data_IF_489387874416
#
_entry.id   IF_489387874416
#
_cell.length_a   1.000
_cell.length_b   1.000
_cell.length_c   1.000
_cell.angle_alpha   90.00
_cell.angle_beta   90.00
_cell.angle_gamma   90.00
#
_symmetry.space_group_name_H-M   'P 1'
#
loop_
_entity.id
_entity.type
_entity.pdbx_description
1 polymer ?
#
# COMPACT_ATOMS: atom_id res chain seq x y z
N UNK A 1 -8.66 9.84 4.58
CA UNK A 1 -9.75 9.11 4.47
C UNK A 1 -9.81 7.79 3.75
N UNK A 2 -9.88 6.46 4.76
CA UNK A 2 -9.56 5.47 4.50
C UNK A 2 -10.31 4.64 3.97
N UNK A 3 -12.09 4.87 4.09
CA UNK A 3 -13.24 4.25 3.25
C UNK A 3 -12.96 4.75 1.69
N UNK A 4 -12.58 5.64 1.52
CA UNK A 4 -12.22 6.30 -0.12
C UNK A 4 -11.59 5.90 -0.90
N UNK A 5 -10.48 5.59 -0.07
CA UNK A 5 -9.52 4.44 -0.76
C UNK A 5 -9.73 3.03 -0.84
N UNK A 6 -10.42 2.62 0.04
CA UNK A 6 -10.86 1.33 -0.35
C UNK A 6 -11.86 0.85 -0.39
N UNK A 7 -12.84 2.07 -1.40
CA UNK A 7 -14.43 1.33 -1.56
C UNK A 7 -14.14 2.09 -3.06
N UNK A 8 -13.63 2.01 -4.18
CA UNK A 8 -13.51 2.60 -5.65
C UNK A 8 -15.01 2.61 -6.00
N UNK A 9 -16.02 1.62 -5.85
CA UNK A 9 -17.40 1.33 -6.23
C UNK A 9 -18.12 2.79 -5.50
N UNK A 10 -18.22 3.04 -4.66
CA UNK A 10 -18.87 4.48 -3.66
C UNK A 10 -18.23 5.51 -4.36
N UNK A 11 -17.00 5.98 -4.99
CA UNK A 11 -16.14 6.97 -5.71
C UNK A 11 -16.53 6.85 -7.64
N UNK A 12 -16.37 5.93 -7.54
CA UNK A 12 -16.38 5.49 -9.70
C UNK A 12 -17.97 5.06 -10.03
N UNK A 13 -18.44 4.26 -9.22
CA UNK A 13 -19.70 3.83 -9.34
C UNK A 13 -19.36 2.25 -10.19
N UNK A 14 -19.95 2.39 -11.65
CA UNK A 14 -19.96 1.01 -11.83
C UNK A 14 -19.07 0.77 -12.73
N UNK A 15 -18.33 -0.71 -12.90
CA UNK A 15 -17.31 -0.43 -14.26
C UNK A 15 -17.35 0.06 -15.56
N UNK A 16 -18.70 -0.11 -15.68
CA UNK A 16 -18.45 1.01 -17.48
C UNK A 16 -18.46 2.60 -17.07
N UNK A 17 -19.16 3.16 -15.88
CA UNK A 17 -18.32 4.49 -14.81
C UNK A 17 -17.22 4.67 -15.42
N UNK A 18 -16.33 3.80 -14.91
CA UNK A 18 -14.95 3.98 -15.02
C UNK A 18 -14.35 3.97 -16.43
N UNK A 19 -15.07 3.26 -17.39
CA UNK A 19 -14.52 3.36 -18.49
C UNK A 19 -14.80 4.47 -19.18
N UNK A 20 -15.76 4.94 -18.85
CA UNK A 20 -16.27 6.39 -19.72
C UNK A 20 -15.55 6.95 -19.00
N UNK A 21 -14.67 7.37 -17.80
CA UNK A 21 -14.22 8.45 -17.60
C UNK A 21 -13.06 8.16 -16.78
N UNK A 22 -12.19 8.25 -17.62
CA UNK A 22 -10.51 7.24 -17.11
C UNK A 22 -10.22 8.58 -16.24
N UNK A 23 -10.50 10.32 -16.52
CA UNK A 23 -9.58 11.20 -15.69
C UNK A 23 -10.34 10.73 -14.48
N UNK A 24 -11.74 10.67 -13.88
CA UNK A 24 -11.87 10.18 -12.79
C UNK A 24 -11.39 9.21 -11.97
N UNK A 25 -10.78 8.49 -12.91
CA UNK A 25 -10.46 7.00 -12.39
C UNK A 25 -8.68 7.77 -11.90
N UNK A 26 -8.13 8.47 -12.71
CA UNK A 26 -6.49 9.08 -11.96
C UNK A 26 -6.78 9.70 -11.28
N UNK A 27 -7.91 10.55 -10.92
CA UNK A 27 -7.96 11.42 -9.53
C UNK A 27 -8.28 10.68 -8.37
N UNK A 28 -9.13 9.70 -8.59
CA UNK A 28 -9.10 8.77 -7.38
C UNK A 28 -8.02 7.82 -6.66
N UNK A 29 -7.56 7.33 -8.02
CA UNK A 29 -5.97 6.83 -8.08
C UNK A 29 -5.12 7.82 -6.81
N UNK A 30 -5.09 9.24 -7.29
CA UNK A 30 -4.06 9.94 -6.87
C UNK A 30 -4.46 10.44 -5.40
N UNK A 31 -5.82 10.48 -5.25
CA UNK A 31 -6.04 10.87 -3.86
C UNK A 31 -6.48 10.18 -2.79
N UNK A 32 -6.68 8.44 -3.50
CA UNK A 32 -6.43 7.25 -2.41
C UNK A 32 -4.92 6.84 -1.85
N UNK A 33 -4.38 6.95 -2.90
CA UNK A 33 -2.86 6.77 -2.17
C UNK A 33 -2.44 7.82 -1.68
N UNK A 34 -3.04 9.38 -1.86
CA UNK A 34 -2.03 10.85 -0.70
C UNK A 34 -3.16 10.12 0.33
N UNK A 35 -4.30 9.79 0.57
CA UNK A 35 -4.91 9.99 1.88
C UNK A 35 -4.05 8.08 2.92
N UNK A 36 -3.96 7.53 2.11
CA UNK A 36 -3.12 6.57 2.79
C UNK A 36 -2.07 6.60 2.97
N UNK A 37 -1.33 7.10 2.38
CA UNK A 37 -0.10 7.36 2.64
C UNK A 37 -0.03 8.81 4.25
N UNK A 38 -0.77 9.56 3.81
CA UNK A 38 -1.02 10.62 5.00
C UNK A 38 -1.23 9.18 6.29
N UNK A 39 -2.49 8.88 6.34
CA UNK A 39 -3.05 7.81 7.50
C UNK A 39 -1.76 6.92 7.84
N UNK A 40 -0.70 6.76 6.86
CA UNK A 40 0.18 5.67 7.55
C UNK A 40 1.11 6.25 8.14
N UNK A 41 1.37 7.61 7.84
CA UNK A 41 2.47 8.77 8.32
C UNK A 41 2.05 9.21 9.79
N UNK A 42 0.37 8.94 10.32
CA UNK A 42 0.14 8.81 11.58
C UNK A 42 -0.04 7.26 12.36
N UNK A 43 0.36 6.87 11.64
CA UNK A 43 0.35 5.37 12.75
C UNK A 43 -0.43 4.42 12.09
N UNK A 44 -1.15 4.99 11.23
CA UNK A 44 -2.43 3.95 10.95
C UNK A 44 -2.16 2.43 10.46
N UNK A 45 -2.12 1.49 11.16
CA UNK A 45 -1.73 0.08 10.75
C UNK A 45 -3.07 -0.11 9.32
N UNK A 46 -4.07 0.44 9.40
CA UNK A 46 -4.99 -0.24 8.44
C UNK A 46 -4.15 0.36 7.00
N UNK A 47 -3.77 1.68 6.85
CA UNK A 47 -3.55 2.18 5.71
C UNK A 47 -2.07 1.86 5.47
N UNK A 48 -1.09 1.16 6.40
CA UNK A 48 0.38 0.12 6.08
C UNK A 48 -0.34 -1.11 4.85
N UNK A 49 -1.46 -1.65 5.79
CA UNK A 49 -2.21 -2.71 5.14
C UNK A 49 -2.28 -2.61 3.39
N UNK A 50 -3.42 -1.47 3.59
CA UNK A 50 -3.87 -1.06 2.48
C UNK A 50 -3.30 -0.74 1.44
N UNK A 51 -2.10 0.36 1.87
CA UNK A 51 -0.53 0.35 0.66
C UNK A 51 0.03 -0.61 0.46
N UNK A 52 0.06 -1.82 1.07
CA UNK A 52 0.83 -3.00 0.69
C UNK A 52 0.15 -3.75 0.01
N UNK A 53 -1.25 -3.54 -0.13
CA UNK A 53 -2.53 -4.38 -1.00
C UNK A 53 -2.60 -3.83 -2.16
N UNK A 54 -2.23 -2.29 -2.10
CA UNK A 54 -2.58 -1.52 -3.49
C UNK A 54 -1.24 -1.74 -4.40
N UNK A 55 -0.19 -1.60 -4.04
CA UNK A 55 0.88 -2.30 -4.40
C UNK A 55 1.12 -3.52 -5.31
N UNK A 56 0.49 -4.39 -4.07
CA UNK A 56 0.24 -5.88 -4.73
C UNK A 56 -0.39 -6.06 -6.28
N UNK A 57 -1.74 -5.05 -5.87
CA UNK A 57 -2.48 -5.75 -7.19
C UNK A 57 -2.39 -4.56 -8.04
N UNK A 58 -1.78 -3.88 -8.00
CA UNK A 58 -1.59 -2.00 -9.13
C UNK A 58 -2.91 -1.78 -9.09
N UNK A 59 -3.78 -1.54 -7.74
CA UNK A 59 -4.98 -0.68 -7.70
C UNK A 59 -4.91 0.58 -7.83
N UNK A 60 -5.12 1.67 -6.70
CA UNK A 60 -4.83 2.82 -6.75
C UNK A 60 -3.53 2.78 -6.75
N UNK A 61 -2.40 2.26 -6.90
CA UNK A 61 -1.05 2.89 -7.59
C UNK A 61 -0.49 1.96 -8.13
N UNK A 62 0.27 2.17 -8.97
CA UNK A 62 1.13 0.91 -9.78
C UNK A 62 1.51 0.12 -9.34
N UNK A 63 1.46 -1.40 -9.82
CA UNK A 63 2.03 -2.68 -8.88
C UNK A 63 3.37 -2.16 -8.78
N UNK A 64 3.55 -2.36 -7.73
CA UNK A 64 5.23 -2.40 -7.13
C UNK A 64 5.79 -3.47 -5.96
N UNK A 65 6.10 -4.42 -6.68
CA UNK A 65 6.45 -5.47 -5.38
C UNK A 65 7.72 -5.06 -4.40
N UNK A 66 8.22 -4.05 -4.78
CA UNK A 66 9.39 -3.89 -3.60
C UNK A 66 8.58 -2.75 -2.72
N UNK A 67 7.67 -1.94 -3.32
CA UNK A 67 6.73 -1.05 -2.05
C UNK A 67 5.58 -1.77 -1.30
N UNK A 68 5.01 -3.00 -1.86
CA UNK A 68 4.35 -3.86 -1.28
C UNK A 68 5.22 -4.52 -0.22
N UNK A 69 6.16 -5.20 -0.43
CA UNK A 69 7.20 -5.39 0.56
C UNK A 69 7.24 -4.73 1.77
N UNK A 70 8.03 -3.74 1.00
CA UNK A 70 8.20 -2.50 2.41
C UNK A 70 6.94 -2.36 3.39
N UNK A 71 5.83 -1.69 2.92
CA UNK A 71 4.75 -1.73 3.71
C UNK A 71 4.54 -2.91 4.77
N UNK A 72 4.70 -4.10 4.09
CA UNK A 72 3.92 -5.15 4.82
C UNK A 72 5.23 -5.24 5.80
N UNK A 73 6.11 -5.21 5.70
CA UNK A 73 7.23 -5.65 6.39
C UNK A 73 7.74 -4.40 7.63
N UNK A 74 6.77 -2.69 7.34
CA UNK A 74 6.92 -2.26 8.28
C UNK A 74 5.76 -2.30 9.25
N UNK A 75 4.34 -2.85 8.59
CA UNK A 75 3.31 -2.97 9.50
C UNK A 75 3.85 -4.44 10.19
N UNK A 76 4.39 -5.34 9.43
CA UNK A 76 5.01 -6.28 10.69
C UNK A 76 5.85 -5.70 11.66
N UNK A 77 6.80 -4.96 11.77
CA UNK A 77 7.56 -4.17 12.95
C UNK A 77 6.80 -3.45 13.73
N UNK A 78 5.42 -2.92 13.66
CA UNK A 78 4.86 -2.16 14.70
C UNK A 78 4.41 -3.03 15.10
N UNK A 79 3.53 -4.12 14.83
CA UNK A 79 3.33 -5.44 15.26
C UNK A 79 3.22 -6.84 14.66
N UNK A 80 4.26 -7.97 15.42
CA UNK A 80 4.20 -9.11 13.90
C UNK A 80 2.85 -9.58 14.12
N UNK A 81 1.95 -9.28 15.19
CA UNK A 81 0.53 -10.10 15.18
C UNK A 81 -0.58 -9.88 13.73
N UNK A 82 0.22 -8.59 12.68
CA UNK A 82 -0.48 -8.26 12.10
C UNK A 82 -0.39 -9.08 10.45
N UNK A 83 1.17 -9.70 10.70
CA UNK A 83 1.75 -9.93 9.44
C UNK A 83 2.73 -11.30 10.18
N UNK A 84 2.63 -12.64 9.66
CA UNK A 84 3.34 -13.86 9.90
C UNK A 84 4.77 -13.72 8.92
N UNK A 85 5.66 -14.44 9.42
CA UNK A 85 6.85 -14.55 8.74
C UNK A 85 6.96 -15.02 7.16
N UNK A 86 5.79 -15.74 7.50
CA UNK A 86 5.62 -16.91 6.00
C UNK A 86 5.58 -15.52 4.78
N UNK A 87 4.26 -14.48 5.50
CA UNK A 87 3.65 -13.55 4.29
C UNK A 87 5.15 -12.52 4.06
N UNK A 88 6.13 -12.40 4.98
CA UNK A 88 6.72 -11.82 4.63
C UNK A 88 8.01 -12.33 3.46
N UNK A 89 8.09 -13.95 3.75
CA UNK A 89 9.23 -14.68 2.93
C UNK A 89 8.08 -14.90 1.56
N UNK A 90 6.79 -14.76 1.27
CA UNK A 90 6.30 -15.03 0.54
C UNK A 90 6.40 -13.75 -0.43
N UNK A 91 6.21 -12.76 -0.13
CA UNK A 91 6.80 -11.29 -0.87
C UNK A 91 8.13 -11.22 -1.00
N UNK A 92 9.14 -11.65 -0.21
CA UNK A 92 10.59 -11.67 -0.45
C UNK A 92 10.85 -12.55 -1.72
N UNK A 93 10.25 -13.52 -2.07
CA UNK A 93 10.04 -14.39 -3.49
C UNK A 93 10.09 -13.83 -4.49
N UNK A 94 9.21 -12.64 -4.04
CA UNK A 94 8.13 -12.43 -5.78
C UNK A 94 8.87 -10.67 -5.70
N UNK A 95 10.24 -10.42 -5.21
CA UNK A 95 10.72 -9.38 -5.50
C UNK A 95 12.10 -9.68 -6.79
N UNK A 96 12.45 -8.93 -7.45
CA UNK A 96 13.08 -8.49 -8.94
C UNK A 96 14.60 -9.05 -8.08
N UNK A 97 15.27 -9.64 -8.47
CA UNK A 97 16.72 -10.24 -8.40
C UNK A 97 17.58 -8.67 -8.06
N UNK A 98 17.94 -8.57 -6.53
CA UNK A 98 18.44 -7.82 -5.93
C UNK A 98 17.71 -6.79 -5.40
N UNK A 99 16.37 -6.96 -5.49
CA UNK A 99 15.22 -6.19 -4.61
C UNK A 99 15.15 -5.99 -3.60
N UNK A 100 15.51 -7.08 -2.45
CA UNK A 100 15.05 -7.08 -1.21
C UNK A 100 16.38 -5.82 -0.52
N UNK A 101 17.34 -5.36 -0.81
CA UNK A 101 18.40 -4.63 -0.28
C UNK A 101 17.24 -3.35 -0.09
N UNK A 102 16.91 -3.01 -1.46
CA UNK A 102 15.54 -1.59 -1.81
C UNK A 102 13.91 -1.59 -0.85
N UNK A 103 13.86 -3.03 -0.86
CA UNK A 103 12.10 -3.18 0.10
C UNK A 103 13.05 -2.89 1.61
N UNK A 104 13.84 -3.44 2.08
CA UNK A 104 14.27 -3.21 3.28
C UNK A 104 14.64 -1.81 3.81
N UNK A 105 15.41 -1.12 2.90
CA UNK A 105 15.63 0.01 3.43
C UNK A 105 14.29 1.18 3.24
N UNK A 106 13.20 1.10 2.31
CA UNK A 106 12.24 1.63 1.91
C UNK A 106 11.23 1.45 3.11
N UNK A 107 11.56 -0.05 3.42
CA UNK A 107 10.28 -0.77 5.11
C UNK A 107 11.00 0.24 6.32
N UNK A 108 12.54 0.42 6.51
CA UNK A 108 13.24 1.11 7.59
C UNK A 108 12.17 2.51 7.26
N UNK A 109 12.21 3.49 5.94
CA UNK A 109 12.09 4.64 6.22
C UNK A 109 10.55 4.78 5.89
N UNK A 110 9.67 4.02 5.81
CA UNK A 110 7.73 3.64 5.90
C UNK A 110 7.92 3.44 7.37
N UNK A 111 8.56 2.67 8.35
CA UNK A 111 8.22 2.60 10.08
C UNK A 111 9.22 3.47 10.79
N UNK A 112 10.48 4.39 10.22
CA UNK A 112 10.57 5.56 10.77
C UNK A 112 9.89 6.16 10.83
N UNK A 113 9.20 7.01 9.56
CA UNK A 113 7.92 8.17 9.69
C UNK A 113 6.75 7.42 10.03
N UNK A 114 6.31 6.54 10.19
CA UNK A 114 4.64 6.07 10.88
C UNK A 114 4.82 5.97 12.29
N UNK A 115 5.88 5.81 12.76
CA UNK A 115 5.86 5.05 14.03
C UNK A 115 7.06 4.85 15.14
N UNK A 116 7.88 5.53 15.09
CA UNK A 116 8.48 5.59 15.96
C UNK A 116 9.02 7.14 16.33
N UNK A 117 7.90 8.49 15.90
CA UNK A 117 7.61 9.82 16.36
C UNK A 117 7.10 9.97 17.58
#
# INVERSE_FOLDING_TARGET
MLVYAMSPHEVLGTLQDAINDPEHVLAWKHNAAAYLNDLASQGNVFALSALSNAYEDGRAVDADPVAAYAYKRALQRVNPDFVSDRTINALEEQLPAGGLAQANALADTVYRNCCIR
#
